data_IF_392814975505
#
_entry.id   IF_392814975505
#
_cell.length_a   1.000
_cell.length_b   1.000
_cell.length_c   1.000
_cell.angle_alpha   90.00
_cell.angle_beta   90.00
_cell.angle_gamma   90.00
#
_symmetry.space_group_name_H-M   'P 1'
#
loop_
_entity.id
_entity.type
_entity.pdbx_description
1 polymer ?
#
# COMPACT_ATOMS: atom_id res chain seq x y z
N UNK A 1 5.31 -42.21 23.01
CA UNK A 1 5.00 -41.83 21.71
C UNK A 1 5.26 -40.66 21.14
N UNK A 2 5.88 -40.78 19.81
CA UNK A 2 7.26 -39.74 19.66
C UNK A 2 6.24 -38.76 18.41
N UNK A 3 5.68 -37.73 18.86
CA UNK A 3 4.98 -36.71 17.91
C UNK A 3 5.91 -36.14 16.56
N UNK A 4 5.40 -35.93 15.83
CA UNK A 4 6.32 -36.18 14.46
C UNK A 4 7.26 -35.12 14.47
N UNK A 5 8.77 -34.86 14.01
CA UNK A 5 9.40 -33.74 13.68
C UNK A 5 9.24 -32.29 13.00
N UNK A 6 7.45 -32.88 12.53
CA UNK A 6 6.92 -31.74 11.75
C UNK A 6 6.71 -30.02 12.31
N UNK A 7 6.43 -30.43 13.60
CA UNK A 7 5.91 -29.59 14.17
C UNK A 7 6.95 -29.38 15.45
N UNK A 8 8.01 -29.52 15.04
CA UNK A 8 8.83 -28.95 16.02
C UNK A 8 9.77 -29.30 17.07
N UNK A 9 10.01 -30.99 16.96
CA UNK A 9 10.64 -31.95 17.52
C UNK A 9 11.87 -32.27 18.20
N UNK A 10 12.22 -31.21 19.29
CA UNK A 10 12.81 -31.02 20.52
C UNK A 10 12.60 -29.80 21.40
N UNK A 11 11.68 -29.85 21.41
CA UNK A 11 10.80 -28.48 22.15
C UNK A 11 11.56 -27.27 21.47
N UNK A 12 11.90 -27.18 20.53
CA UNK A 12 12.74 -25.69 20.13
C UNK A 12 11.47 -25.20 18.63
N UNK A 13 11.32 -23.89 18.70
CA UNK A 13 10.26 -23.59 17.42
C UNK A 13 10.34 -24.03 15.88
N UNK A 14 9.76 -23.65 15.13
CA UNK A 14 10.02 -24.11 13.63
C UNK A 14 10.98 -22.78 13.40
N UNK A 15 12.62 -23.33 13.30
CA UNK A 15 13.35 -21.52 13.30
C UNK A 15 12.99 -20.64 11.90
N UNK A 16 12.27 -21.18 11.07
CA UNK A 16 11.84 -20.29 9.90
C UNK A 16 10.63 -19.36 10.26
N UNK A 17 9.84 -19.80 10.91
CA UNK A 17 8.49 -19.17 11.91
C UNK A 17 9.16 -18.14 12.72
N UNK A 18 9.60 -18.62 13.88
CA UNK A 18 10.43 -17.83 14.47
C UNK A 18 11.38 -16.85 13.66
N UNK A 19 12.14 -16.74 13.07
CA UNK A 19 12.85 -16.21 12.22
C UNK A 19 12.20 -14.92 11.12
N UNK A 20 11.04 -15.33 10.54
CA UNK A 20 9.98 -14.17 10.28
C UNK A 20 9.35 -13.80 11.13
N UNK A 21 8.58 -14.26 12.50
CA UNK A 21 8.00 -13.68 13.22
C UNK A 21 8.83 -12.20 13.85
N UNK A 22 10.22 -12.67 14.16
CA UNK A 22 11.12 -11.82 14.64
C UNK A 22 11.67 -10.57 13.40
N UNK A 23 11.39 -11.02 12.39
CA UNK A 23 11.68 -10.04 10.89
C UNK A 23 10.24 -9.03 11.30
N UNK A 24 8.97 -9.70 11.57
CA UNK A 24 7.99 -8.96 11.42
C UNK A 24 7.68 -7.66 12.98
N UNK A 25 8.11 -8.56 13.69
CA UNK A 25 8.27 -7.72 14.85
C UNK A 25 9.17 -6.59 14.63
N UNK A 26 10.45 -6.83 13.78
CA UNK A 26 11.37 -5.02 13.59
C UNK A 26 10.64 -4.62 12.93
N UNK A 27 9.64 -5.41 11.42
CA UNK A 27 8.89 -4.32 10.45
C UNK A 27 7.76 -3.80 11.89
N UNK A 28 7.30 -4.17 12.48
CA UNK A 28 6.46 -3.46 13.46
C UNK A 28 6.98 -2.12 14.50
N UNK A 29 8.61 -2.81 14.82
CA UNK A 29 9.05 -1.60 15.75
C UNK A 29 9.68 -0.74 15.05
N UNK A 30 9.57 -0.46 13.30
CA UNK A 30 10.29 0.76 12.79
C UNK A 30 8.67 1.29 12.50
N UNK A 31 7.66 1.20 12.77
CA UNK A 31 6.38 1.96 13.24
C UNK A 31 6.26 2.84 14.58
N UNK A 32 7.20 2.29 15.50
CA UNK A 32 7.73 3.04 16.69
C UNK A 32 7.31 4.60 16.69
N UNK A 33 6.61 5.40 17.85
CA UNK A 33 6.57 6.62 18.02
C UNK A 33 7.98 7.21 18.61
N UNK A 34 8.50 8.27 17.85
CA UNK A 34 10.00 9.13 18.45
C UNK A 34 10.12 8.72 20.19
N UNK A 35 11.10 8.43 20.69
CA UNK A 35 11.18 8.34 22.02
C UNK A 35 10.83 6.93 22.93
N UNK A 36 10.05 6.00 22.05
CA UNK A 36 9.97 4.70 22.72
C UNK A 36 10.64 3.27 22.31
N UNK A 37 11.49 4.00 21.28
CA UNK A 37 12.54 2.76 21.14
C UNK A 37 14.01 3.30 20.85
N UNK A 38 14.99 4.11 21.38
CA UNK A 38 16.05 4.53 21.35
C UNK A 38 16.80 4.11 19.75
N UNK A 39 16.48 2.78 19.71
CA UNK A 39 17.48 2.29 18.93
C UNK A 39 16.45 2.61 16.64
N UNK A 40 15.29 2.94 17.27
CA UNK A 40 14.78 3.36 16.35
C UNK A 40 14.89 4.61 16.00
N UNK A 41 15.01 5.19 17.03
CA UNK A 41 15.00 6.75 17.05
C UNK A 41 16.35 7.20 16.22
N UNK A 42 17.33 6.36 16.38
CA UNK A 42 18.95 6.41 16.18
C UNK A 42 18.63 6.10 14.20
N UNK A 43 17.52 5.47 13.85
CA UNK A 43 17.78 5.03 12.71
C UNK A 43 16.99 5.86 11.61
N UNK A 44 16.03 6.90 12.55
CA UNK A 44 15.03 7.93 12.62
C UNK A 44 16.05 8.73 11.79
N UNK A 45 17.13 9.36 12.92
CA UNK A 45 18.03 10.25 12.88
C UNK A 45 19.25 10.07 11.38
N UNK A 46 19.19 9.32 11.16
CA UNK A 46 20.29 8.42 10.02
C UNK A 46 19.35 9.19 8.99
N UNK A 47 18.32 8.12 8.56
CA UNK A 47 17.66 8.44 7.41
C UNK A 47 16.86 9.12 6.99
N UNK A 48 16.30 10.02 8.08
CA UNK A 48 15.13 11.07 8.26
C UNK A 48 14.15 10.97 7.45
N UNK A 49 14.30 11.42 6.34
CA UNK A 49 13.03 11.21 5.22
C UNK A 49 12.53 10.25 4.69
N UNK A 50 14.30 9.19 4.41
CA UNK A 50 14.17 8.46 3.72
C UNK A 50 14.04 6.88 5.03
N UNK A 51 13.27 7.12 6.07
CA UNK A 51 13.29 6.04 6.69
C UNK A 51 12.19 4.83 6.59
N UNK A 52 13.01 3.59 6.94
CA UNK A 52 12.87 2.49 6.49
C UNK A 52 11.26 1.94 6.47
N UNK A 53 10.43 2.41 7.88
CA UNK A 53 9.40 2.45 7.78
C UNK A 53 8.60 2.66 6.54
N UNK A 54 8.45 3.70 5.52
CA UNK A 54 8.07 3.89 4.88
C UNK A 54 8.12 3.17 3.36
N UNK A 55 9.22 2.27 3.63
CA UNK A 55 9.24 1.41 2.34
C UNK A 55 8.68 -0.16 2.20
N UNK A 56 7.86 -0.52 3.63
CA UNK A 56 7.49 -1.26 3.80
C UNK A 56 5.52 -1.10 2.98
N UNK A 57 5.27 -0.57 3.30
CA UNK A 57 4.24 -0.27 2.72
C UNK A 57 4.32 -0.08 1.00
N UNK A 58 5.15 0.36 0.48
CA UNK A 58 5.53 0.50 -0.71
C UNK A 58 5.51 -0.36 -1.58
N UNK A 59 4.96 -0.85 -2.84
CA UNK A 59 4.91 -2.14 -3.69
C UNK A 59 6.69 -1.94 -3.84
N UNK A 60 7.17 -3.22 -3.91
CA UNK A 60 8.93 -3.42 -4.43
C UNK A 60 9.35 -2.87 -5.81
N UNK A 61 8.54 -2.42 -6.51
CA UNK A 61 8.40 -1.66 -8.14
C UNK A 61 8.77 -0.27 -7.87
N UNK A 62 7.84 0.27 -6.41
CA UNK A 62 7.91 1.19 -6.24
C UNK A 62 9.16 1.95 -5.18
N UNK A 63 9.92 0.66 -4.74
CA UNK A 63 11.12 1.57 -3.57
C UNK A 63 12.22 2.19 -4.16
N UNK A 64 12.82 3.19 -4.16
CA UNK A 64 14.18 3.53 -4.36
C UNK A 64 14.98 2.96 -3.88
N UNK A 65 16.10 2.91 -4.70
CA UNK A 65 17.48 2.02 -3.97
C UNK A 65 17.90 2.76 -2.71
N UNK A 66 18.39 1.96 -1.53
CA UNK A 66 18.24 2.32 -0.34
C UNK A 66 19.95 2.08 -0.06
N UNK A 67 20.53 2.85 -0.78
CA UNK A 67 22.04 2.49 -0.63
C UNK A 67 22.67 2.61 0.85
N UNK A 68 22.17 3.75 1.69
CA UNK A 68 22.44 3.34 2.86
C UNK A 68 21.89 2.52 4.11
N UNK A 69 20.58 1.97 3.70
CA UNK A 69 19.99 1.17 4.52
C UNK A 69 20.72 0.04 5.26
N UNK A 70 20.50 -0.68 6.60
CA UNK A 70 20.94 -1.17 7.54
C UNK A 70 21.04 -2.47 6.60
N UNK A 71 21.65 -3.46 6.55
CA UNK A 71 21.36 -4.95 6.45
C UNK A 71 20.09 -5.64 6.98
N UNK A 72 20.52 -5.41 8.21
CA UNK A 72 18.86 -5.73 9.21
C UNK A 72 17.84 -5.73 8.22
N UNK A 73 17.72 -4.17 8.08
CA UNK A 73 16.50 -3.53 7.84
C UNK A 73 16.37 -4.07 6.40
N UNK A 74 17.12 -4.05 5.36
CA UNK A 74 17.15 -5.02 4.18
C UNK A 74 16.12 -6.21 4.34
N UNK A 75 16.95 -6.63 4.67
CA UNK A 75 16.48 -8.11 5.29
C UNK A 75 14.99 -8.27 5.80
N UNK A 76 14.58 -7.25 6.83
CA UNK A 76 12.93 -7.28 6.90
C UNK A 76 12.07 -7.28 6.21
N UNK A 77 12.32 -5.51 5.23
CA UNK A 77 11.31 -5.28 4.22
C UNK A 77 11.74 -7.18 3.04
N UNK A 78 12.67 -7.55 2.88
CA UNK A 78 12.49 -8.47 2.06
C UNK A 78 11.91 -9.92 2.74
N UNK A 79 12.07 -10.27 3.69
CA UNK A 79 11.09 -11.00 4.70
C UNK A 79 9.44 -10.33 4.40
N UNK A 80 9.51 -9.49 4.73
CA UNK A 80 8.10 -8.78 4.88
C UNK A 80 7.26 -8.75 2.99
N UNK A 81 8.05 -8.81 2.08
CA UNK A 81 7.58 -9.16 0.63
C UNK A 81 7.61 -10.72 0.42
N UNK A 82 8.58 -11.36 1.13
CA UNK A 82 7.91 -12.84 1.24
C UNK A 82 6.78 -13.31 1.69
N UNK A 83 6.50 -12.62 3.23
CA UNK A 83 5.16 -13.02 3.65
C UNK A 83 3.99 -12.40 3.01
N UNK A 84 4.22 -11.03 2.42
CA UNK A 84 2.87 -10.55 1.97
C UNK A 84 2.49 -11.34 0.95
N UNK A 85 3.75 -11.66 0.10
CA UNK A 85 3.68 -12.59 -1.39
C UNK A 85 2.85 -14.14 -0.99
N UNK A 86 3.29 -15.01 -0.08
CA UNK A 86 2.82 -16.16 0.48
C UNK A 86 1.62 -16.09 1.11
N UNK A 87 1.37 -14.76 1.57
CA UNK A 87 -0.30 -14.78 2.66
C UNK A 87 -1.12 -13.93 1.61
N UNK A 88 -1.03 -13.99 0.42
CA UNK A 88 -2.23 -13.19 -0.42
C UNK A 88 -2.19 -11.84 0.13
N UNK A 89 -1.33 -11.07 0.51
CA UNK A 89 -1.74 -9.73 1.53
C UNK A 89 -1.01 -8.38 0.39
N UNK A 90 -0.64 -9.44 -0.95
CA UNK A 90 -1.16 -8.36 -1.97
C UNK A 90 -1.68 -7.15 -2.32
N UNK A 91 -1.81 -6.17 -2.24
CA UNK A 91 -3.02 -5.32 -3.11
C UNK A 91 -3.62 -5.61 -4.23
N UNK A 92 -4.44 -6.39 -4.61
CA UNK A 92 -4.87 -6.34 -5.86
C UNK A 92 -4.74 -5.64 -7.02
N UNK A 93 -4.75 -5.65 -8.34
CA UNK A 93 -4.66 -4.87 -9.35
C UNK A 93 -5.63 -4.28 -9.42
N UNK A 94 -5.69 -2.99 -8.95
CA UNK A 94 -6.76 -2.08 -9.11
C UNK A 94 -7.12 -1.93 -10.44
N UNK A 95 -8.47 -1.71 -10.73
CA UNK A 95 -9.21 -1.72 -12.04
C UNK A 95 -8.86 -0.20 -12.89
N UNK A 96 -8.26 0.70 -12.17
CA UNK A 96 -7.47 2.02 -12.35
C UNK A 96 -6.12 1.95 -13.04
N UNK A 97 -5.30 0.87 -12.64
CA UNK A 97 -4.28 0.48 -12.89
C UNK A 97 -4.01 0.97 -14.45
N UNK A 98 -3.49 1.27 -15.15
CA UNK A 98 -2.88 1.79 -16.59
C UNK A 98 -2.72 0.51 -17.37
N UNK A 99 -2.82 0.43 -18.42
CA UNK A 99 -2.53 -1.01 -19.09
C UNK A 99 -1.11 -0.44 -19.74
N UNK A 100 -0.86 0.53 -20.07
CA UNK A 100 0.45 0.98 -20.84
C UNK A 100 1.48 1.61 -19.28
N UNK A 101 2.82 1.56 -19.78
CA UNK A 101 3.80 1.99 -18.73
C UNK A 101 3.79 1.23 -17.54
N UNK A 102 2.44 -0.01 -17.40
CA UNK A 102 2.12 -0.78 -16.70
C UNK A 102 3.81 -1.69 -15.81
N UNK A 103 4.36 -1.53 -14.83
CA UNK A 103 5.41 -2.30 -14.64
C UNK A 103 5.12 -3.61 -14.36
N UNK A 104 4.31 -4.65 -13.42
CA UNK A 104 3.26 -5.47 -13.69
C UNK A 104 2.45 -5.97 -14.64
N UNK A 105 2.74 -5.15 -15.96
CA UNK A 105 2.01 -5.94 -17.32
C UNK A 105 3.25 -5.75 -18.32
N UNK A 106 4.05 -6.71 -17.98
CA UNK A 106 5.27 -6.70 -19.00
C UNK A 106 4.86 -6.03 -20.36
N UNK A 107 3.50 -6.26 -21.14
CA UNK A 107 3.45 -6.47 -22.59
C UNK A 107 3.35 -5.22 -22.78
N UNK A 108 2.42 -4.47 -21.56
CA UNK A 108 2.08 -3.03 -21.36
C UNK A 108 3.31 -1.97 -21.47
N UNK A 109 4.73 -2.44 -21.49
CA UNK A 109 5.68 -1.58 -21.51
C UNK A 109 6.21 -1.42 -22.96
N UNK A 110 5.86 -2.31 -23.78
CA UNK A 110 6.19 -1.97 -25.20
C UNK A 110 4.66 -1.37 -25.78
N UNK A 111 4.48 0.25 -25.72
CA UNK A 111 3.50 1.34 -26.25
C UNK A 111 2.91 0.92 -27.47
N UNK A 112 3.98 0.55 -28.58
CA UNK A 112 3.39 0.02 -29.89
C UNK A 112 2.70 -0.85 -30.20
N UNK A 113 2.93 -2.19 -29.45
CA UNK A 113 1.78 -3.14 -29.45
C UNK A 113 0.21 -2.94 -29.12
N UNK A 114 0.12 -1.74 -28.52
CA UNK A 114 -1.27 -1.42 -27.69
C UNK A 114 -1.59 0.52 -28.35
N UNK A 115 -0.99 0.72 -29.51
CA UNK A 115 -1.20 2.44 -30.13
C UNK A 115 -2.73 2.28 -29.85
N UNK A 116 -3.79 1.88 -31.26
CA UNK A 116 -5.11 1.25 -30.92
C UNK A 116 -5.73 1.37 -29.62
N UNK A 117 -5.31 0.78 -28.67
CA UNK A 117 -5.91 0.88 -27.27
C UNK A 117 -5.74 2.34 -26.75
N UNK A 118 -4.89 2.69 -26.69
CA UNK A 118 -4.05 4.19 -26.53
C UNK A 118 -5.45 5.25 -27.40
N UNK A 119 -5.52 5.00 -28.67
CA UNK A 119 -6.43 5.64 -29.85
C UNK A 119 -7.73 5.76 -29.16
N UNK A 120 -8.29 4.85 -28.95
CA UNK A 120 -9.62 4.48 -28.39
C UNK A 120 -9.74 4.86 -27.04
N UNK A 121 -9.12 5.26 -26.22
CA UNK A 121 -9.33 5.96 -24.96
C UNK A 121 -9.10 4.63 -23.94
N UNK A 122 -8.83 3.04 -24.36
CA UNK A 122 -8.80 2.00 -23.43
C UNK A 122 -7.13 1.81 -22.75
N UNK A 123 -7.19 2.58 -21.76
CA UNK A 123 -5.93 2.90 -21.40
C UNK A 123 -5.97 2.24 -20.01
N UNK A 124 -6.92 1.96 -19.40
CA UNK A 124 -7.24 1.49 -18.04
C UNK A 124 -7.73 0.04 -18.11
N UNK A 125 -7.12 -0.73 -16.89
CA UNK A 125 -7.90 -2.08 -16.93
C UNK A 125 -9.56 -2.19 -16.68
N UNK A 126 -10.10 -1.27 -16.21
CA UNK A 126 -11.81 -1.46 -15.65
C UNK A 126 -12.49 -0.50 -17.37
N UNK A 127 -11.61 -0.15 -18.20
CA UNK A 127 -12.82 -0.42 -19.62
C UNK A 127 -12.73 -1.38 -20.27
N UNK A 128 -12.39 -2.67 -19.77
CA UNK A 128 -12.36 -4.14 -20.26
C UNK A 128 -13.15 -4.84 -19.32
N UNK A 129 -13.88 -4.40 -18.15
CA UNK A 129 -14.80 -4.74 -17.25
C UNK A 129 -16.23 -3.87 -17.47
N UNK A 130 -17.49 -5.13 -17.87
CA UNK A 130 -18.64 -4.25 -17.55
C UNK A 130 -19.33 -4.85 -16.41
N UNK A 131 -19.64 -4.64 -15.46
CA UNK A 131 -19.96 -4.87 -14.23
C UNK A 131 -18.76 -5.54 -13.27
N UNK A 132 -19.19 -7.07 -13.13
CA UNK A 132 -18.08 -7.55 -12.22
C UNK A 132 -17.29 -8.44 -13.30
N UNK A 133 -17.66 -8.88 -14.84
CA UNK A 133 -17.27 -9.66 -15.55
C UNK A 133 -16.34 -8.89 -16.75
N UNK A 134 -15.11 -9.43 -17.52
CA UNK A 134 -14.39 -9.08 -18.36
C UNK A 134 -15.04 -9.32 -19.50
N UNK A 135 -14.83 -8.26 -19.85
CA UNK A 135 -16.27 -7.74 -21.50
C UNK A 135 -15.12 -8.82 -22.50
N UNK A 136 -15.88 -9.50 -23.20
CA UNK A 136 -15.57 -10.16 -24.23
C UNK A 136 -15.24 -10.12 -25.34
N UNK A 137 -14.01 -9.84 -26.06
CA UNK A 137 -13.79 -9.64 -27.06
C UNK A 137 -14.92 -9.22 -28.11
N UNK A 138 -16.09 -9.88 -28.78
CA UNK A 138 -16.70 -9.58 -29.92
C UNK A 138 -17.48 -8.13 -29.48
N UNK A 139 -18.02 -7.81 -27.94
CA UNK A 139 -18.57 -7.07 -27.57
C UNK A 139 -18.05 -5.68 -27.32
N UNK A 140 -16.37 -5.83 -27.00
CA UNK A 140 -15.07 -4.33 -27.54
C UNK A 140 -15.36 -4.10 -28.86
N UNK A 141 -15.34 -5.46 -29.80
CA UNK A 141 -15.36 -4.58 -31.48
C UNK A 141 -17.00 -4.12 -31.74
N UNK A 142 -17.66 -3.87 -30.98
CA UNK A 142 -19.21 -2.77 -31.22
C UNK A 142 -18.99 -1.72 -30.49
N UNK A 143 -18.02 -1.46 -29.47
CA UNK A 143 -17.79 -0.18 -29.30
C UNK A 143 -16.27 0.46 -29.79
N UNK A 144 -15.24 -0.30 -30.99
CA UNK A 144 -14.42 -0.14 -30.93
C UNK A 144 -13.87 -0.91 -32.24
N UNK A 145 -13.59 -0.24 -33.39
CA UNK A 145 -13.07 -0.80 -34.80
C UNK A 145 -11.22 -1.56 -34.51
N UNK A 146 -11.86 -2.68 -33.72
CA UNK A 146 -10.60 -3.49 -33.33
C UNK A 146 -10.29 -4.35 -35.01
N UNK A 147 -8.87 -5.00 -35.03
CA UNK A 147 -8.91 -5.98 -35.88
C UNK A 147 -8.37 -7.41 -35.30
N UNK A 148 -8.83 -8.24 -35.83
CA UNK A 148 -8.15 -9.39 -35.70
C UNK A 148 -6.94 -9.91 -35.06
N UNK A 149 -5.95 -8.96 -34.68
CA UNK A 149 -4.63 -9.32 -34.22
C UNK A 149 -4.60 -8.61 -32.81
N UNK A 150 -5.78 -7.53 -32.78
CA UNK A 150 -6.12 -7.30 -31.05
C UNK A 150 -6.60 -8.18 -30.15
N UNK A 151 -7.01 -8.94 -31.03
CA UNK A 151 -7.87 -10.54 -30.12
C UNK A 151 -6.70 -11.04 -29.70
N UNK A 152 -5.06 -11.43 -29.80
CA UNK A 152 -4.16 -11.41 -29.30
C UNK A 152 -3.93 -10.73 -28.21
N UNK A 153 -3.83 -9.45 -28.29
CA UNK A 153 -3.65 -8.64 -26.98
C UNK A 153 -4.79 -8.53 -26.01
N UNK A 154 -6.31 -8.97 -26.65
CA UNK A 154 -7.00 -8.69 -25.55
C UNK A 154 -6.92 -10.01 -24.57
N UNK A 155 -6.59 -11.40 -25.23
CA UNK A 155 -6.64 -12.42 -24.34
C UNK A 155 -5.18 -12.75 -23.98
N UNK A 156 -4.35 -11.81 -23.80
CA UNK A 156 -2.86 -11.31 -22.88
C UNK A 156 -3.50 -10.67 -22.01
N UNK A 157 -4.51 -9.66 -22.33
CA UNK A 157 -5.15 -9.14 -21.02
C UNK A 157 -5.66 -9.44 -20.03
N UNK A 158 -6.26 -10.33 -20.82
CA UNK A 158 -7.58 -11.12 -20.04
C UNK A 158 -6.91 -12.63 -18.97
N UNK A 159 -5.78 -13.14 -19.57
CA UNK A 159 -4.84 -13.90 -19.11
C UNK A 159 -4.36 -13.66 -17.93
N UNK A 160 -3.30 -11.86 -18.15
CA UNK A 160 -3.12 -11.12 -17.20
C UNK A 160 -3.95 -10.95 -15.98
N UNK A 161 -4.89 -10.71 -16.23
CA UNK A 161 -6.23 -10.10 -15.30
C UNK A 161 -6.60 -11.39 -14.51
N UNK A 162 -6.73 -12.64 -14.84
CA UNK A 162 -7.04 -13.69 -14.49
C UNK A 162 -5.88 -14.61 -14.04
N UNK A 163 -5.00 -13.70 -14.10
CA UNK A 163 -3.64 -14.61 -12.61
C UNK A 163 -4.25 -14.56 -11.42
N UNK A 164 -3.62 -15.53 -10.38
CA UNK A 164 -4.03 -15.74 -9.33
C UNK A 164 -3.12 -14.52 -8.27
N UNK A 165 -1.86 -13.66 -9.09
CA UNK A 165 -1.42 -12.86 -8.42
C UNK A 165 -2.52 -11.69 -8.76
N UNK A 166 -3.48 -11.15 -9.29
CA UNK A 166 -4.35 -10.42 -9.88
C UNK A 166 -5.89 -10.18 -9.17
N UNK A 167 -6.17 -11.76 -9.42
CA UNK A 167 -7.53 -11.89 -8.87
C UNK A 167 -7.32 -11.89 -7.37
N UNK A 168 -8.64 -11.12 -6.76
CA UNK A 168 -9.05 -11.14 -5.46
C UNK A 168 -8.84 -12.81 -4.94
N UNK A 169 -8.48 -13.21 -4.23
CA UNK A 169 -8.98 -14.86 -3.45
C UNK A 169 -9.71 -14.31 -2.54
N UNK A 170 -11.35 -13.75 -2.70
CA UNK A 170 -12.02 -14.03 -1.58
C UNK A 170 -12.60 -12.77 -1.24
N UNK A 171 -12.16 -11.84 -1.37
CA UNK A 171 -12.41 -10.45 -1.02
C UNK A 171 -14.00 -10.26 -1.43
N UNK A 172 -15.26 -10.18 -1.44
CA UNK A 172 -16.60 -9.84 -1.38
C UNK A 172 -16.30 -8.69 -2.83
N UNK A 173 -17.08 -8.40 -3.85
CA UNK A 173 -16.31 -7.77 -5.02
C UNK A 173 -16.65 -6.32 -4.55
N UNK A 174 -15.46 -5.39 -4.59
CA UNK A 174 -15.39 -4.07 -4.44
C UNK A 174 -16.37 -3.19 -5.65
N UNK A 175 -17.71 -3.08 -4.88
CA UNK A 175 -18.60 -2.46 -5.25
C UNK A 175 -17.90 -0.96 -5.00
N UNK A 176 -17.24 -0.50 -6.37
CA UNK A 176 -17.16 0.66 -6.38
C UNK A 176 -19.05 1.44 -6.84
N UNK A 177 -19.18 1.70 -5.82
CA UNK A 177 -20.47 2.77 -5.99
C UNK A 177 -19.53 4.19 -7.13
N UNK A 178 -19.70 3.41 -8.39
CA UNK A 178 -19.49 4.31 -9.62
C UNK A 178 -21.14 5.04 -9.28
N UNK A 179 -20.92 5.95 -8.75
CA UNK A 179 -22.42 6.82 -9.03
C UNK A 179 -22.19 7.56 -10.08
N UNK A 180 -23.23 7.10 -11.02
CA UNK A 180 -23.54 7.56 -12.26
C UNK A 180 -23.41 8.51 -12.51
N UNK A 181 -22.85 9.96 -13.12
CA UNK A 181 -23.64 11.42 -12.93
C UNK A 181 -24.63 11.58 -13.32
N UNK A 182 -25.65 11.99 -12.30
CA UNK A 182 -26.97 12.01 -12.54
C UNK A 182 -27.55 12.65 -13.90
N UNK A 183 -28.04 11.39 -14.27
CA UNK A 183 -28.85 12.09 -15.57
C UNK A 183 -29.98 13.38 -14.81
N UNK A 184 -29.80 14.53 -15.20
CA UNK A 184 -30.92 15.41 -14.90
C UNK A 184 -32.43 15.30 -15.18
N UNK A 185 -32.86 14.53 -14.74
CA UNK A 185 -34.60 14.33 -14.72
C UNK A 185 -35.15 15.71 -15.09
N UNK A 186 -35.71 15.82 -16.22
CA UNK A 186 -36.75 17.31 -15.97
C UNK A 186 -37.79 16.76 -14.84
N UNK A 187 -38.05 17.74 -14.34
CA UNK A 187 -38.59 18.19 -12.88
C UNK A 187 -40.03 18.46 -13.33
N UNK A 188 -40.86 17.78 -13.25
CA UNK A 188 -42.25 17.67 -13.45
C UNK A 188 -43.14 17.93 -12.18
N UNK A 189 -44.36 19.06 -12.11
CA UNK A 189 -44.59 19.07 -10.96
C UNK A 189 -45.77 17.74 -10.90
N UNK A 190 -45.90 17.81 -9.47
CA UNK A 190 -47.27 18.10 -8.51
C UNK A 190 -46.70 18.08 -7.20
N UNK A 191 -47.70 18.93 -6.28
CA UNK A 191 -48.10 18.93 -4.95
C UNK A 191 -48.64 17.91 -4.44
N UNK A 192 -48.71 17.95 -3.39
CA UNK A 192 -49.79 17.61 -2.16
C UNK A 192 -48.90 17.82 -0.70
N UNK A 193 -49.47 18.98 0.20
CA UNK A 193 -49.20 18.98 1.75
C UNK A 193 -49.78 17.96 2.63
N UNK A 194 -49.42 17.26 3.41
CA UNK A 194 -49.51 16.48 5.04
C UNK A 194 -50.23 16.86 5.59
N UNK A 195 -51.17 16.31 6.49
CA UNK A 195 -51.88 17.40 7.40
C UNK A 195 -51.44 17.10 8.77
N UNK A 196 -51.46 18.83 9.30
CA UNK A 196 -51.01 18.20 10.83
C UNK A 196 -51.74 17.66 11.63
N UNK A 197 -51.28 16.96 13.09
CA UNK A 197 -51.57 17.18 14.48
C UNK A 197 -51.39 15.55 14.80
N UNK A 198 -50.46 15.50 15.95
CA UNK A 198 -50.52 14.36 17.43
C UNK A 198 -50.00 14.68 18.16
N UNK A 199 -49.69 15.96 18.97
CA UNK A 199 -49.58 15.74 20.39
C UNK A 199 -49.63 14.95 21.48
N UNK A 200 -48.76 14.05 21.88
CA UNK A 200 -48.82 13.78 23.33
C UNK A 200 -47.34 12.72 23.61
N UNK A 201 -46.63 12.20 24.95
CA UNK A 201 -47.13 12.88 26.02
C UNK A 201 -45.91 12.43 27.06
N UNK A 202 -45.07 13.23 28.16
CA UNK A 202 -44.63 13.39 29.12
C UNK A 202 -43.80 11.70 29.50
N UNK A 203 -42.96 12.30 30.40
CA UNK A 203 -42.06 11.30 31.26
C UNK A 203 -41.40 10.25 30.71
N UNK A 204 -40.07 10.30 31.48
CA UNK A 204 -39.27 9.33 31.85
C UNK A 204 -38.06 9.59 32.60
N UNK A 205 -37.76 10.75 33.80
CA UNK A 205 -36.81 10.64 34.79
C UNK A 205 -36.09 9.40 34.84
N UNK A 206 -34.59 9.79 34.89
CA UNK A 206 -33.99 8.99 35.67
C UNK A 206 -32.30 9.29 36.02
N UNK A 207 -32.29 10.28 36.83
CA UNK A 207 -31.05 10.65 37.32
C UNK A 207 -30.20 9.71 38.37
N UNK A 208 -29.19 9.19 37.44
CA UNK A 208 -28.00 8.63 39.01
C UNK A 208 -26.82 9.57 38.57
N UNK A 209 -26.32 10.01 39.73
CA UNK A 209 -25.33 11.07 40.10
C UNK A 209 -24.66 10.20 41.30
N UNK A 210 -22.90 10.22 40.86
CA UNK A 210 -22.05 10.51 41.64
C UNK A 210 -21.57 9.74 42.54
N UNK A 211 -20.32 9.10 43.14
CA UNK A 211 -19.54 9.95 43.37
C UNK A 211 -18.18 10.27 43.16
N UNK A 212 -17.62 11.51 42.63
CA UNK A 212 -16.13 11.83 42.75
C UNK A 212 -15.44 11.16 43.72
N UNK A 213 -14.19 10.70 43.18
CA UNK A 213 -13.30 10.38 44.90
C UNK A 213 -11.79 11.39 44.29
N UNK A 214 -11.66 12.19 44.97
CA UNK A 214 -10.41 13.47 44.80
C UNK A 214 -9.34 12.68 45.63
N UNK A 215 -8.27 12.52 44.53
CA UNK A 215 -6.81 12.29 45.85
C UNK A 215 -6.10 12.62 44.53
N UNK A 216 -5.01 14.05 44.24
CA UNK A 216 -3.61 14.37 44.26
C UNK A 216 -3.10 14.14 45.04
N UNK A 217 -1.53 13.58 44.63
CA UNK A 217 -0.66 14.58 44.54
C UNK A 217 0.15 14.29 43.45
N UNK A 218 0.59 15.62 43.11
CA UNK A 218 2.53 16.05 42.62
C UNK A 218 3.42 14.86 42.68
N UNK A 219 3.60 14.42 41.15
CA UNK A 219 4.90 14.19 40.70
C UNK A 219 5.87 15.48 39.93
N UNK A 220 6.54 15.82 41.01
CA UNK A 220 7.62 16.95 40.66
C UNK A 220 8.58 16.86 39.85
N UNK A 221 8.87 18.03 38.65
CA UNK A 221 9.19 17.98 37.80
C UNK A 221 10.85 18.44 38.53
N UNK A 222 11.30 17.65 37.88
CA UNK A 222 13.10 17.66 38.35
C UNK A 222 13.71 17.79 36.46
N UNK A 223 14.69 18.97 36.57
CA UNK A 223 14.88 19.14 35.03
C UNK A 223 16.04 18.58 34.62
N UNK A 224 15.72 18.15 33.34
CA UNK A 224 17.05 17.98 31.94
C UNK A 224 18.16 18.54 32.33
N UNK A 225 19.44 17.69 32.55
CA UNK A 225 20.91 17.70 32.47
C UNK A 225 21.37 18.42 30.73
N UNK A 226 21.30 19.83 30.68
CA UNK A 226 22.13 20.08 29.76
C UNK A 226 22.93 19.35 28.92
N UNK A 227 23.71 18.74 28.13
CA UNK A 227 24.65 18.05 28.06
C UNK A 227 25.03 18.84 26.83
N UNK A 228 25.89 20.17 26.94
CA UNK A 228 26.99 20.41 26.06
C UNK A 228 27.60 19.09 25.14
N UNK A 229 27.42 19.09 23.88
CA UNK A 229 28.58 18.57 23.04
C UNK A 229 29.34 19.28 22.33
N UNK A 230 29.80 19.77 22.53
CA UNK A 230 31.21 20.63 21.30
C UNK A 230 31.18 19.15 20.80
N UNK A 231 31.07 18.80 19.43
CA UNK A 231 32.01 18.35 18.39
C UNK A 231 33.01 19.29 17.58
N UNK A 232 34.38 18.51 18.01
CA UNK A 232 35.08 19.61 16.58
C UNK A 232 35.19 19.00 15.31
N UNK A 233 34.43 20.29 14.50
CA UNK A 233 34.64 19.33 13.35
C UNK A 233 36.66 19.61 12.67
N UNK A 234 37.06 18.12 11.95
CA UNK A 234 38.00 17.88 11.60
C UNK A 234 37.63 18.72 9.81
N UNK A 235 38.17 19.90 9.77
CA UNK A 235 38.55 20.56 8.06
C UNK A 235 39.54 19.60 7.67
N UNK A 236 38.80 18.89 6.59
CA UNK A 236 39.95 18.13 5.68
C UNK A 236 39.96 18.56 4.27
N UNK A 237 41.50 19.07 3.81
CA UNK A 237 41.78 20.15 2.82
C UNK A 237 41.79 19.11 1.61
N UNK A 238 41.33 19.37 0.59
CA UNK A 238 41.71 19.48 -0.95
C UNK A 238 42.91 18.58 -1.56
N UNK A 239 41.97 18.25 -2.33
CA UNK A 239 42.97 16.84 -3.46
C UNK A 239 42.13 16.99 -4.34
N UNK A 240 42.38 18.37 -5.37
CA UNK A 240 41.89 18.08 -6.92
C UNK A 240 42.95 17.43 -7.94
N UNK A 241 42.68 16.27 -8.62
CA UNK A 241 43.86 15.32 -9.36
C UNK A 241 42.74 15.86 -10.85
N UNK A 242 42.98 16.97 -11.37
CA UNK A 242 43.23 16.82 -12.69
C UNK A 242 43.88 16.00 -13.57
N UNK A 243 43.38 15.25 -14.74
CA UNK A 243 44.27 14.51 -15.39
C UNK A 243 43.81 14.95 -17.00
N UNK A 244 44.49 15.59 -17.59
CA UNK A 244 44.47 16.25 -18.92
C UNK A 244 44.58 14.70 -19.61
N UNK A 245 43.89 15.23 -20.97
CA UNK A 245 44.04 14.15 -22.02
C UNK A 245 45.23 14.17 -22.60
N UNK A 246 45.29 13.26 -23.49
CA UNK A 246 45.88 12.40 -24.61
C UNK A 246 45.94 11.88 -25.67
N UNK A 247 45.65 12.69 -26.75
CA UNK A 247 45.30 12.37 -28.13
C UNK A 247 46.90 11.98 -28.58
N UNK A 248 46.46 10.61 -28.96
CA UNK A 248 47.32 10.33 -30.28
C UNK A 248 46.91 9.43 -31.23
N UNK A 249 46.91 10.10 -32.91
CA UNK A 249 47.59 9.65 -34.69
C UNK A 249 46.35 8.26 -34.55
#
# INVERSE_FOLDING_TARGET
MYVPNRAGGLGVPHLIHYYQAAQLTQAQNLHAPYGIKRWVDLEHDIFGRDHPSLYIWLPKQARPPMPRTSPAVINTIRTWDRIVHKSGLTTPLSPLTPILRNTQFALGMTPKDFTRYEDNNLTRFHHFFQGQQLTPFPDLQQTTPFQTFDLFRHIQIKSFLSSPANTQAGTKPYQAHFDHPHTTRPNTLRRTPPPPKGRESERGKGNCALPNSSANPDVEIAPQPQSFFHFCTPSQDRGQKTNSAKTDV
#
